data_IF_151712120366
#
_entry.id   IF_151712120366
#
_cell.length_a   1.000
_cell.length_b   1.000
_cell.length_c   1.000
_cell.angle_alpha   90.00
_cell.angle_beta   90.00
_cell.angle_gamma   90.00
#
_symmetry.space_group_name_H-M   'P 1'
#
loop_
_entity.id
_entity.type
_entity.pdbx_description
1 polymer ?
#
# COMPACT_ATOMS: atom_id res chain seq x y z
N UNK A 1 26.32 -4.51 28.06
CA UNK A 1 26.14 -5.80 27.30
C UNK A 1 24.87 -4.70 26.69
N UNK A 2 24.99 -5.34 25.25
CA UNK A 2 24.11 -4.82 24.03
C UNK A 2 23.03 -6.07 23.85
N UNK A 3 22.04 -6.04 23.23
CA UNK A 3 21.66 -6.79 22.37
C UNK A 3 20.43 -5.73 21.57
N UNK A 4 20.54 -4.97 20.48
CA UNK A 4 19.86 -5.15 19.53
C UNK A 4 18.95 -6.55 18.72
N UNK A 5 17.75 -6.54 18.61
CA UNK A 5 17.01 -7.70 17.66
C UNK A 5 15.67 -6.91 17.19
N UNK A 6 15.28 -5.83 16.67
CA UNK A 6 15.58 -6.31 14.84
C UNK A 6 14.17 -7.02 14.62
N UNK A 7 13.19 -6.46 14.46
CA UNK A 7 12.48 -6.29 12.99
C UNK A 7 12.02 -8.06 12.21
N UNK A 8 11.28 -8.51 12.37
CA UNK A 8 10.72 -9.53 11.32
C UNK A 8 9.41 -10.09 10.83
N UNK A 9 8.45 -9.32 10.18
CA UNK A 9 7.30 -9.98 10.17
C UNK A 9 7.08 -11.10 9.33
N UNK A 10 7.01 -12.08 9.24
CA UNK A 10 6.17 -12.89 8.45
C UNK A 10 5.22 -12.76 7.45
N UNK A 11 5.43 -12.51 6.64
CA UNK A 11 4.79 -12.28 5.21
C UNK A 11 4.30 -13.74 4.49
N UNK A 12 3.58 -14.22 4.69
CA UNK A 12 3.61 -15.91 4.11
C UNK A 12 3.01 -15.08 2.70
N UNK A 13 3.66 -15.50 1.72
CA UNK A 13 3.41 -14.97 0.69
C UNK A 13 2.61 -16.16 -0.45
N UNK A 14 1.87 -16.40 -0.56
CA UNK A 14 0.46 -17.36 -1.44
C UNK A 14 1.88 -17.73 -2.24
N UNK A 15 2.19 -19.02 -2.53
CA UNK A 15 3.22 -19.11 -3.51
C UNK A 15 1.95 -19.12 -4.70
N UNK A 16 2.63 -18.49 -5.91
CA UNK A 16 1.73 -18.15 -7.34
C UNK A 16 2.41 -19.55 -8.32
N UNK A 17 1.03 -20.10 -8.92
CA UNK A 17 1.29 -21.25 -9.69
C UNK A 17 2.43 -20.70 -10.86
N UNK A 18 3.80 -21.58 -11.17
CA UNK A 18 4.34 -21.09 -11.94
C UNK A 18 3.99 -21.44 -13.18
N UNK A 19 3.58 -20.69 -14.22
CA UNK A 19 3.23 -21.13 -15.56
C UNK A 19 4.20 -21.59 -16.07
N UNK A 20 3.64 -22.80 -17.20
CA UNK A 20 4.83 -23.31 -18.20
C UNK A 20 5.70 -22.29 -18.89
N UNK A 21 6.71 -22.43 -19.03
CA UNK A 21 8.03 -21.78 -19.92
C UNK A 21 7.45 -21.90 -21.40
N UNK A 22 6.94 -21.52 -22.20
CA UNK A 22 6.75 -22.36 -23.63
C UNK A 22 8.10 -21.82 -24.37
N UNK A 23 8.79 -23.14 -24.78
CA UNK A 23 10.13 -23.23 -25.34
C UNK A 23 9.60 -23.06 -26.66
N UNK A 24 9.98 -21.87 -27.56
CA UNK A 24 9.55 -21.99 -29.30
C UNK A 24 10.37 -22.63 -29.95
N UNK A 25 10.24 -24.04 -29.60
CA UNK A 25 11.27 -24.83 -30.87
C UNK A 25 10.42 -26.26 -30.62
N UNK A 26 9.50 -25.84 -31.68
CA UNK A 26 8.95 -27.59 -32.26
C UNK A 26 9.46 -27.33 -33.64
N UNK A 27 10.83 -28.80 -33.86
CA UNK A 27 11.56 -28.81 -34.70
C UNK A 27 10.48 -30.27 -35.24
N UNK A 28 9.46 -29.91 -36.31
CA UNK A 28 8.83 -30.93 -37.18
C UNK A 28 9.76 -32.07 -37.47
N UNK A 29 10.58 -33.35 -37.21
CA UNK A 29 11.24 -34.19 -37.89
C UNK A 29 10.09 -34.77 -38.68
N UNK A 30 9.99 -34.16 -40.25
CA UNK A 30 9.55 -34.77 -40.87
C UNK A 30 10.54 -36.38 -41.65
N UNK A 31 10.18 -37.13 -41.29
CA UNK A 31 10.54 -38.22 -41.33
C UNK A 31 10.76 -38.93 -42.78
N UNK A 32 11.39 -37.85 -44.13
CA UNK A 32 11.17 -38.26 -45.48
C UNK A 32 12.88 -39.50 -45.52
N UNK A 33 12.82 -40.25 -46.78
CA UNK A 33 14.12 -40.83 -46.55
C UNK A 33 15.55 -40.06 -47.43
N UNK A 34 16.92 -40.18 -46.67
CA UNK A 34 17.54 -39.32 -46.93
C UNK A 34 18.44 -40.24 -48.20
N UNK A 35 18.41 -39.74 -49.35
CA UNK A 35 19.37 -40.34 -50.14
C UNK A 35 20.73 -39.01 -50.09
N UNK A 36 22.11 -39.63 -49.49
CA UNK A 36 23.25 -39.12 -49.00
C UNK A 36 23.69 -38.05 -50.03
N UNK A 37 24.27 -36.71 -49.88
CA UNK A 37 25.73 -36.39 -50.43
C UNK A 37 25.74 -34.95 -49.84
N UNK A 38 26.69 -34.63 -48.90
CA UNK A 38 27.70 -33.29 -49.05
C UNK A 38 28.14 -32.65 -47.67
N UNK A 39 29.19 -33.08 -47.25
CA UNK A 39 29.37 -32.33 -46.01
C UNK A 39 29.65 -30.58 -45.88
N UNK A 40 29.68 -29.92 -44.40
CA UNK A 40 30.69 -30.03 -43.89
C UNK A 40 29.61 -29.23 -42.34
N UNK A 41 30.56 -30.16 -41.27
CA UNK A 41 30.74 -29.15 -39.95
C UNK A 41 29.81 -29.51 -38.94
N UNK A 42 29.74 -30.22 -37.94
CA UNK A 42 30.08 -30.03 -36.56
C UNK A 42 28.85 -30.46 -35.71
N UNK A 43 28.32 -31.41 -35.37
CA UNK A 43 27.92 -32.20 -34.19
C UNK A 43 27.64 -33.67 -33.98
N UNK A 44 28.20 -34.49 -33.47
CA UNK A 44 28.54 -36.01 -32.62
C UNK A 44 27.28 -36.71 -33.47
N UNK A 45 27.76 -37.75 -34.10
CA UNK A 45 27.08 -38.82 -34.68
C UNK A 45 26.59 -39.84 -33.26
N UNK A 46 25.90 -39.37 -32.52
CA UNK A 46 24.67 -39.96 -31.75
C UNK A 46 23.81 -40.32 -32.49
N UNK A 47 23.56 -41.95 -33.16
CA UNK A 47 22.30 -41.93 -33.80
C UNK A 47 21.22 -42.16 -32.91
N UNK A 48 20.16 -41.40 -33.70
CA UNK A 48 18.96 -40.70 -33.26
C UNK A 48 18.47 -42.13 -31.67
N UNK A 49 19.08 -43.30 -31.72
CA UNK A 49 18.33 -44.33 -30.80
C UNK A 49 18.90 -43.88 -29.67
N UNK A 50 19.79 -43.24 -29.28
CA UNK A 50 20.76 -42.86 -27.91
C UNK A 50 20.40 -41.59 -26.95
N UNK A 51 19.50 -40.80 -28.02
CA UNK A 51 18.94 -39.60 -27.72
C UNK A 51 18.25 -39.43 -26.54
N UNK A 52 18.89 -39.31 -25.13
CA UNK A 52 17.71 -39.55 -23.64
C UNK A 52 16.63 -39.25 -24.13
N UNK A 53 16.89 -38.02 -24.81
CA UNK A 53 15.33 -37.31 -24.48
C UNK A 53 14.41 -37.45 -25.36
N UNK A 54 14.91 -37.97 -26.36
CA UNK A 54 13.59 -38.77 -27.87
C UNK A 54 13.18 -39.41 -26.99
N UNK A 55 13.99 -40.60 -25.59
CA UNK A 55 13.73 -42.19 -25.21
C UNK A 55 12.82 -41.51 -24.72
N UNK A 56 12.45 -40.59 -23.48
CA UNK A 56 11.92 -40.26 -22.85
C UNK A 56 10.30 -39.59 -23.41
N UNK A 57 10.60 -38.80 -24.57
CA UNK A 57 9.51 -38.63 -25.28
C UNK A 57 8.70 -39.94 -26.06
N UNK A 58 9.02 -40.61 -26.03
CA UNK A 58 8.59 -42.35 -26.54
C UNK A 58 8.19 -43.22 -25.61
N UNK A 59 8.48 -42.71 -24.37
CA UNK A 59 7.98 -43.43 -23.45
C UNK A 59 7.11 -42.64 -22.84
N UNK A 60 6.72 -41.47 -23.44
CA UNK A 60 5.06 -40.78 -23.11
C UNK A 60 4.15 -41.44 -23.78
N UNK A 61 2.93 -42.26 -22.86
CA UNK A 61 1.79 -43.04 -23.45
C UNK A 61 1.35 -41.84 -24.62
N UNK A 62 1.29 -42.88 -25.77
CA UNK A 62 0.52 -42.11 -26.94
C UNK A 62 -1.41 -42.07 -26.84
N UNK A 63 -1.63 -40.45 -26.34
CA UNK A 63 -3.23 -40.60 -26.60
C UNK A 63 -3.32 -40.21 -28.08
N UNK A 64 -4.50 -41.06 -28.43
CA UNK A 64 -5.22 -41.40 -29.47
C UNK A 64 -5.93 -39.90 -29.06
N UNK A 65 -6.04 -39.04 -30.37
CA UNK A 65 -7.50 -37.88 -29.94
C UNK A 65 -8.34 -38.58 -29.36
N UNK A 66 -9.41 -38.02 -28.43
CA UNK A 66 -10.52 -38.07 -27.92
C UNK A 66 -11.42 -38.50 -28.86
N UNK A 67 -11.93 -37.89 -30.18
CA UNK A 67 -12.60 -38.24 -31.37
C UNK A 67 -11.58 -39.25 -32.67
N UNK A 68 -11.77 -40.36 -32.47
CA UNK A 68 -10.74 -41.18 -33.68
C UNK A 68 -11.45 -40.52 -34.99
N UNK A 69 -12.14 -40.13 -34.97
CA UNK A 69 -13.21 -40.17 -36.57
C UNK A 69 -12.18 -38.92 -36.69
N UNK A 70 -11.58 -37.76 -36.05
CA UNK A 70 -10.79 -36.56 -36.46
C UNK A 70 -9.57 -36.85 -37.59
N UNK A 71 -8.82 -38.50 -37.54
CA UNK A 71 -7.65 -38.26 -38.37
C UNK A 71 -8.29 -39.37 -39.53
N UNK A 72 -8.91 -40.16 -39.46
CA UNK A 72 -9.43 -41.33 -40.64
C UNK A 72 -10.68 -40.32 -41.80
N UNK A 73 -10.76 -39.46 -42.24
CA UNK A 73 -11.90 -38.91 -43.07
C UNK A 73 -12.54 -39.47 -44.11
N UNK A 74 -11.88 -41.28 -43.70
CA UNK A 74 -12.53 -41.94 -44.76
C UNK A 74 -14.03 -42.58 -43.76
N UNK A 75 -13.56 -42.49 -42.99
CA UNK A 75 -15.24 -43.39 -42.11
C UNK A 75 -16.34 -42.94 -41.77
N UNK A 76 -17.24 -43.17 -42.36
CA UNK A 76 -18.66 -42.66 -41.99
C UNK A 76 -18.86 -41.50 -41.23
N UNK A 77 -19.26 -40.66 -41.25
CA UNK A 77 -20.31 -39.02 -40.09
C UNK A 77 -21.11 -39.75 -39.07
N UNK A 78 -21.59 -41.24 -39.60
CA UNK A 78 -22.30 -42.10 -38.32
C UNK A 78 -21.90 -42.85 -37.38
N UNK A 79 -20.36 -42.59 -37.54
CA UNK A 79 -19.77 -43.84 -36.39
C UNK A 79 -18.81 -42.78 -35.64
N UNK A 80 -19.22 -41.67 -35.01
CA UNK A 80 -18.45 -41.19 -34.16
C UNK A 80 -18.64 -42.09 -33.01
N UNK A 81 -17.68 -42.18 -32.40
CA UNK A 81 -17.64 -42.84 -31.01
C UNK A 81 -17.82 -42.07 -29.94
N UNK A 82 -19.32 -42.96 -29.25
CA UNK A 82 -20.12 -41.67 -28.25
C UNK A 82 -19.00 -41.72 -27.37
N UNK A 83 -18.57 -40.34 -26.93
CA UNK A 83 -17.95 -40.14 -25.76
C UNK A 83 -18.40 -41.35 -24.43
N UNK A 84 -17.53 -41.94 -23.89
CA UNK A 84 -18.54 -42.60 -22.87
C UNK A 84 -18.62 -41.34 -21.76
N UNK A 85 -20.18 -41.17 -21.94
CA UNK A 85 -20.79 -40.30 -21.10
C UNK A 85 -20.31 -40.38 -18.95
N UNK A 86 -19.94 -41.28 -18.87
CA UNK A 86 -20.02 -41.27 -17.81
C UNK A 86 -18.49 -40.84 -17.03
N UNK A 87 -17.10 -41.27 -17.58
CA UNK A 87 -16.24 -40.03 -17.33
C UNK A 87 -16.56 -38.43 -17.61
N UNK A 88 -17.07 -38.33 -18.13
CA UNK A 88 -17.74 -36.52 -18.80
C UNK A 88 -18.54 -35.99 -18.03
N UNK A 89 -19.34 -36.54 -17.21
CA UNK A 89 -20.12 -36.66 -16.16
C UNK A 89 -19.41 -36.84 -14.84
N UNK A 90 -18.82 -37.26 -14.55
CA UNK A 90 -17.66 -37.77 -13.47
C UNK A 90 -16.81 -36.32 -13.31
N UNK A 91 -16.13 -35.91 -14.37
CA UNK A 91 -15.58 -35.06 -14.19
C UNK A 91 -16.31 -33.22 -14.14
N UNK A 92 -17.26 -33.33 -14.82
CA UNK A 92 -18.39 -32.30 -14.80
C UNK A 92 -18.82 -32.00 -13.41
N UNK A 93 -19.32 -33.00 -12.46
CA UNK A 93 -19.33 -32.90 -10.89
C UNK A 93 -17.95 -32.44 -9.99
N UNK A 94 -16.97 -33.16 -10.29
CA UNK A 94 -15.28 -33.16 -10.07
C UNK A 94 -15.54 -31.46 -9.80
N UNK A 95 -15.65 -30.64 -11.50
CA UNK A 95 -15.96 -29.49 -11.48
C UNK A 95 -16.72 -28.78 -10.98
N UNK A 96 -17.99 -28.85 -10.93
CA UNK A 96 -18.99 -28.15 -9.63
C UNK A 96 -18.64 -28.46 -8.58
N UNK A 97 -18.12 -29.13 -8.24
CA UNK A 97 -17.93 -29.38 -6.41
C UNK A 97 -16.75 -28.02 -6.24
N UNK A 98 -15.60 -28.71 -7.27
CA UNK A 98 -14.60 -27.63 -6.88
C UNK A 98 -14.96 -25.82 -6.93
N UNK A 99 -15.80 -25.94 -8.27
CA UNK A 99 -15.88 -23.85 -8.41
C UNK A 99 -16.91 -23.88 -7.31
N UNK A 100 -17.79 -24.40 -6.61
CA UNK A 100 -18.18 -24.26 -5.38
C UNK A 100 -17.46 -23.74 -4.15
N UNK A 101 -16.40 -24.90 -4.04
CA UNK A 101 -15.52 -24.37 -2.58
C UNK A 101 -14.54 -23.31 -2.97
N UNK A 102 -14.08 -23.07 -3.82
CA UNK A 102 -13.63 -21.68 -4.47
C UNK A 102 -14.36 -20.65 -4.01
N UNK A 103 -16.01 -20.95 -4.76
CA UNK A 103 -16.97 -19.70 -4.41
C UNK A 103 -16.91 -19.54 -2.92
N UNK A 104 -17.12 -20.48 -1.94
CA UNK A 104 -17.48 -20.53 -0.78
C UNK A 104 -16.08 -19.78 0.03
N UNK A 105 -14.98 -20.02 -0.56
CA UNK A 105 -13.83 -19.85 0.20
C UNK A 105 -13.65 -17.81 -0.25
N UNK A 106 -13.61 -17.69 -1.61
CA UNK A 106 -13.80 -16.06 -1.84
C UNK A 106 -15.24 -15.91 -1.33
N UNK A 107 -16.22 -16.00 -0.80
CA UNK A 107 -17.18 -15.10 -0.25
C UNK A 107 -16.64 -15.49 1.36
N UNK A 108 -16.05 -16.20 1.65
CA UNK A 108 -15.60 -16.18 2.84
C UNK A 108 -14.44 -15.28 3.31
N UNK A 109 -13.77 -14.88 2.38
CA UNK A 109 -12.46 -14.24 2.44
C UNK A 109 -13.26 -12.91 2.19
N UNK A 110 -14.23 -12.38 1.29
CA UNK A 110 -14.66 -11.50 0.99
C UNK A 110 -15.44 -10.70 2.19
N UNK A 111 -16.22 -11.72 3.16
CA UNK A 111 -16.82 -10.96 4.15
C UNK A 111 -16.22 -10.51 5.28
N UNK A 112 -14.61 -11.49 5.56
CA UNK A 112 -13.65 -11.03 6.30
C UNK A 112 -13.02 -9.87 5.97
N UNK A 113 -13.09 -8.80 4.63
CA UNK A 113 -12.36 -8.26 4.52
C UNK A 113 -13.00 -7.04 4.33
N UNK A 114 -14.41 -7.10 4.21
CA UNK A 114 -16.09 -6.21 4.43
C UNK A 114 -15.75 -5.71 6.15
N UNK A 115 -15.74 -6.77 6.76
CA UNK A 115 -16.00 -6.60 8.21
C UNK A 115 -14.20 -6.04 8.50
N UNK A 116 -13.31 -5.94 7.92
CA UNK A 116 -12.04 -5.14 8.26
C UNK A 116 -12.30 -3.80 7.70
N UNK A 117 -12.82 -3.68 6.64
CA UNK A 117 -12.76 -1.99 5.93
C UNK A 117 -14.08 -1.48 6.58
N UNK A 118 -14.71 -1.98 7.83
CA UNK A 118 -15.86 -1.30 8.66
C UNK A 118 -15.29 -1.33 9.80
N UNK A 119 -14.07 -1.97 10.55
CA UNK A 119 -13.76 -1.98 11.55
C UNK A 119 -12.38 -0.27 11.25
N UNK A 120 -11.92 -0.93 10.22
CA UNK A 120 -11.04 0.34 10.07
C UNK A 120 -11.86 1.95 9.82
N UNK A 121 -12.94 1.73 9.27
CA UNK A 121 -13.59 2.67 8.89
C UNK A 121 -14.01 3.86 10.37
N UNK A 122 -14.82 2.65 10.88
CA UNK A 122 -14.87 2.82 12.18
C UNK A 122 -13.97 3.78 13.23
N UNK A 123 -12.60 3.38 13.48
CA UNK A 123 -11.35 4.10 13.95
C UNK A 123 -11.18 5.15 13.23
N UNK A 124 -11.14 5.33 11.77
CA UNK A 124 -10.52 6.14 11.32
C UNK A 124 -11.75 7.59 11.60
N UNK A 125 -13.00 7.67 12.18
CA UNK A 125 -13.86 8.06 11.84
C UNK A 125 -13.45 8.59 13.46
N UNK A 126 -13.46 7.69 14.47
CA UNK A 126 -13.12 8.35 15.73
C UNK A 126 -11.99 8.83 15.82
N UNK A 127 -10.91 8.65 15.02
CA UNK A 127 -9.70 9.66 15.56
C UNK A 127 -9.76 11.05 14.46
N UNK A 128 -10.76 11.26 13.80
CA UNK A 128 -10.98 12.17 13.19
C UNK A 128 -12.06 13.19 13.83
N UNK A 129 -12.86 12.59 14.70
CA UNK A 129 -13.56 13.39 15.45
C UNK A 129 -12.64 13.98 17.00
N UNK A 130 -11.97 13.03 17.40
CA UNK A 130 -10.84 13.85 17.96
C UNK A 130 -9.69 15.02 17.64
N UNK A 131 -9.44 14.81 16.70
CA UNK A 131 -8.77 15.98 16.04
C UNK A 131 -9.55 17.12 15.78
N UNK A 132 -10.87 16.80 15.22
CA UNK A 132 -11.80 17.93 15.33
C UNK A 132 -12.10 18.80 16.82
N UNK A 133 -12.46 17.69 17.47
CA UNK A 133 -12.44 18.19 18.80
C UNK A 133 -10.92 19.21 19.28
N UNK A 134 -9.95 18.80 19.06
CA UNK A 134 -8.66 19.35 19.50
C UNK A 134 -8.09 20.67 18.74
N UNK A 135 -8.79 20.46 17.21
CA UNK A 135 -8.74 21.44 16.57
C UNK A 135 -9.76 22.75 17.11
N UNK A 136 -11.30 22.49 17.41
CA UNK A 136 -11.91 23.47 18.07
C UNK A 136 -11.16 24.09 19.66
N UNK A 137 -10.88 23.30 20.22
CA UNK A 137 -9.75 23.35 21.30
C UNK A 137 -8.72 24.20 20.81
N UNK A 138 -8.16 24.26 20.36
CA UNK A 138 -6.96 25.10 19.44
C UNK A 138 -7.22 26.34 19.38
N UNK A 139 -8.49 26.66 18.46
CA UNK A 139 -9.05 27.44 18.06
C UNK A 139 -9.82 28.68 18.85
N UNK A 140 -10.22 27.69 19.59
CA UNK A 140 -10.40 28.74 21.41
C UNK A 140 -9.41 29.68 22.17
N UNK A 141 -8.33 28.75 22.32
CA UNK A 141 -7.09 29.27 22.40
C UNK A 141 -6.32 30.17 21.79
N UNK A 142 -6.52 30.34 20.53
CA UNK A 142 -6.21 31.28 19.59
C UNK A 142 -6.73 32.90 19.57
N UNK A 143 -8.04 32.17 19.76
CA UNK A 143 -8.63 33.91 19.90
C UNK A 143 -8.70 34.16 21.44
N UNK A 144 -8.00 33.26 22.38
CA UNK A 144 -7.92 33.81 24.04
C UNK A 144 -6.08 34.85 23.80
N UNK A 145 -5.60 33.86 23.12
CA UNK A 145 -4.50 34.38 22.98
C UNK A 145 -4.46 36.01 21.99
N UNK A 146 -5.35 36.07 20.79
CA UNK A 146 -5.44 37.28 20.49
C UNK A 146 -6.21 38.69 21.33
N UNK A 147 -7.35 38.11 22.23
CA UNK A 147 -7.58 39.06 23.31
C UNK A 147 -6.59 39.28 23.98
N UNK A 148 -5.92 38.51 24.81
CA UNK A 148 -4.87 38.63 25.60
C UNK A 148 -3.40 39.54 24.52
N UNK A 149 -3.20 39.89 23.31
CA UNK A 149 -2.02 40.63 22.66
C UNK A 149 -3.21 41.79 22.64
N UNK A 150 -4.74 41.86 22.74
CA UNK A 150 -5.29 43.59 22.30
C UNK A 150 -5.00 43.97 23.79
N UNK A 151 -5.33 43.74 25.16
CA UNK A 151 -5.13 43.62 26.15
C UNK A 151 -3.61 44.85 26.52
N UNK A 152 -2.83 43.60 26.33
CA UNK A 152 -1.16 43.93 26.07
C UNK A 152 -0.34 45.49 25.23
N UNK A 153 -1.59 45.28 24.19
CA UNK A 153 -1.13 46.31 23.30
C UNK A 153 -1.86 48.40 23.65
N UNK A 154 -2.93 47.77 24.61
CA UNK A 154 -3.85 48.42 25.40
C UNK A 154 -2.87 48.79 26.19
N UNK A 155 -2.64 47.77 27.37
CA UNK A 155 -1.62 48.69 28.28
C UNK A 155 0.14 49.27 28.13
N UNK A 156 0.54 48.95 26.33
CA UNK A 156 1.39 49.46 25.87
C UNK A 156 1.08 51.06 25.65
N UNK A 157 0.10 51.25 25.05
CA UNK A 157 -0.83 52.49 25.10
C UNK A 157 -0.63 53.48 26.18
N UNK A 158 -1.18 52.67 27.21
CA UNK A 158 -1.38 53.51 28.95
C UNK A 158 -0.22 53.66 29.24
N UNK A 159 0.97 53.00 29.17
CA UNK A 159 2.36 53.18 29.05
C UNK A 159 2.68 54.15 28.72
N UNK A 160 2.72 54.67 27.03
CA UNK A 160 3.24 55.35 26.44
C UNK A 160 2.57 56.92 27.19
N UNK A 161 1.10 57.11 26.93
CA UNK A 161 0.20 58.13 27.75
C UNK A 161 0.43 58.44 29.05
N UNK A 162 0.86 57.80 29.86
CA UNK A 162 1.43 57.88 31.33
C UNK A 162 2.88 58.70 31.16
N UNK A 163 3.68 57.84 30.07
CA UNK A 163 4.97 58.78 30.16
C UNK A 163 4.77 59.78 29.56
N UNK A 164 3.93 60.48 28.64
CA UNK A 164 3.74 61.56 27.84
C UNK A 164 3.08 62.51 28.79
N UNK A 165 2.14 62.34 29.78
CA UNK A 165 2.40 62.90 30.79
C UNK A 165 3.09 62.93 32.39
N UNK A 166 3.88 62.39 32.39
CA UNK A 166 4.62 62.71 33.29
C UNK A 166 5.90 63.81 32.71
N UNK A 167 6.30 63.57 31.84
CA UNK A 167 7.13 64.41 31.08
C UNK A 167 6.26 65.87 31.20
N UNK A 168 5.05 66.35 30.43
CA UNK A 168 4.06 67.32 30.96
C UNK A 168 4.06 67.65 31.96
N UNK A 169 3.38 67.34 33.32
CA UNK A 169 3.81 67.20 34.94
C UNK A 169 5.37 67.73 34.90
N UNK A 170 6.57 67.30 34.08
CA UNK A 170 7.56 67.45 34.37
C UNK A 170 7.70 69.34 34.14
N UNK A 171 7.41 69.25 33.01
CA UNK A 171 7.95 70.61 31.74
C UNK A 171 7.02 71.62 33.14
N UNK A 172 5.73 71.45 33.40
CA UNK A 172 4.56 72.34 34.22
C UNK A 172 5.47 72.44 35.73
N UNK A 173 6.10 72.02 36.13
CA UNK A 173 6.90 72.08 37.46
C UNK A 173 8.32 72.66 37.55
N UNK A 174 8.67 73.16 36.26
CA UNK A 174 10.23 73.82 35.95
C UNK A 174 9.48 75.17 35.55
N UNK A 175 8.34 75.23 35.36
CA UNK A 175 7.57 76.80 35.48
C UNK A 175 7.72 77.10 37.09
N UNK A 176 7.66 76.63 38.06
CA UNK A 176 7.41 76.91 39.45
C UNK A 176 9.05 76.99 39.96
N UNK A 177 8.75 78.68 40.80
CA UNK A 177 10.38 79.02 41.32
C UNK A 177 10.80 77.50 42.37
N UNK A 178 12.19 78.06 42.63
CA UNK A 178 13.24 76.98 42.41
C UNK A 178 12.78 76.51 44.22
N UNK A 179 12.13 76.86 44.89
CA UNK A 179 11.54 76.47 46.58
C UNK A 179 10.59 76.23 46.59
N UNK A 180 9.44 76.13 45.20
CA UNK A 180 8.25 75.15 45.23
C UNK A 180 8.26 74.17 44.45
N UNK A 181 9.02 74.05 43.88
CA UNK A 181 9.23 72.72 42.88
C UNK A 181 9.51 70.85 43.29
N UNK A 182 7.96 70.58 42.88
CA UNK A 182 7.78 69.36 43.44
C UNK A 182 8.85 67.97 43.05
N UNK A 183 8.72 67.04 43.73
CA UNK A 183 9.61 65.76 43.27
C UNK A 183 9.36 65.30 42.01
N UNK A 184 10.08 64.71 41.50
CA UNK A 184 9.79 64.12 39.89
C UNK A 184 8.91 62.76 40.38
N UNK A 185 8.07 62.98 39.54
CA UNK A 185 7.05 61.95 39.00
C UNK A 185 7.34 60.54 38.49
N UNK A 186 7.58 59.32 39.26
CA UNK A 186 8.16 58.18 38.50
C UNK A 186 7.28 57.12 38.50
N UNK A 187 6.40 56.68 37.84
CA UNK A 187 5.62 55.52 38.01
C UNK A 187 6.22 53.99 37.65
N UNK A 188 7.55 53.90 37.63
CA UNK A 188 8.31 52.88 36.87
C UNK A 188 8.48 51.66 38.27
N UNK A 189 7.15 51.43 39.15
CA UNK A 189 7.73 50.16 39.97
C UNK A 189 7.69 49.10 38.95
N UNK A 190 8.96 48.41 38.99
CA UNK A 190 9.82 47.05 38.40
C UNK A 190 9.26 45.97 39.52
N UNK A 191 7.85 45.50 38.85
CA UNK A 191 7.95 44.07 40.19
C UNK A 191 8.49 43.04 39.18
N UNK A 192 9.68 42.64 39.70
CA UNK A 192 10.52 41.97 39.22
C UNK A 192 9.82 40.32 39.10
N UNK A 193 8.92 40.05 38.27
CA UNK A 193 8.23 38.49 38.23
C UNK A 193 9.69 38.14 37.55
N UNK A 194 10.25 37.51 38.51
CA UNK A 194 11.21 36.45 37.94
C UNK A 194 10.83 35.27 37.07
N UNK A 195 11.32 35.39 35.97
CA UNK A 195 11.27 34.16 34.84
C UNK A 195 11.88 33.08 35.58
N UNK A 196 11.27 31.91 36.14
CA UNK A 196 11.63 30.77 36.86
C UNK A 196 10.24 29.37 35.99
N UNK A 197 10.29 29.76 34.95
CA UNK A 197 10.13 28.38 33.87
C UNK A 197 11.03 28.13 33.13
N UNK A 198 11.79 27.40 33.69
CA UNK A 198 12.45 25.95 32.60
C UNK A 198 12.12 24.97 33.04
#
# INVERSE_FOLDING_TARGET
MGNEQSTGTVSNIPTTPKTPVYHPNITVVNSGPITASGSSATASSSSVSDDSDLNKLAAIPKFLPILRSSINLQNDPTQIPHLENGPLLQLSMRLQSHFRFCAEIVQSEQTQIMNRMKEVDTRSNSVQQRLIDKQKRFHTYCEQSKKLRDVATSLKRLDQSLTELADRMRAINLCLLPDDQLPTLSFRNKSTISSSCQ
#
